data_IF_934265466376
#
_entry.id   IF_934265466376
#
_cell.length_a   1.000
_cell.length_b   1.000
_cell.length_c   1.000
_cell.angle_alpha   90.00
_cell.angle_beta   90.00
_cell.angle_gamma   90.00
#
_symmetry.space_group_name_H-M   'P 1'
#
loop_
_entity.id
_entity.type
_entity.pdbx_description
1 polymer ?
#
# COMPACT_ATOMS: atom_id res chain seq x y z
N UNK A 1 -18.65 39.21 -29.48
CA UNK A 1 -17.78 38.34 -28.28
C UNK A 1 -18.43 36.86 -28.32
N UNK A 2 -17.62 35.97 -28.49
CA UNK A 2 -18.10 34.46 -28.33
C UNK A 2 -18.34 33.95 -26.87
N UNK A 3 -19.57 33.22 -26.85
CA UNK A 3 -20.09 33.10 -25.56
C UNK A 3 -19.33 31.47 -24.86
N UNK A 4 -18.85 30.84 -26.25
CA UNK A 4 -18.53 29.35 -26.34
C UNK A 4 -17.11 29.13 -25.92
N UNK A 5 -16.58 29.93 -26.55
CA UNK A 5 -14.67 29.95 -26.13
C UNK A 5 -13.83 29.93 -24.57
N UNK A 6 -14.46 30.61 -23.78
CA UNK A 6 -14.20 30.19 -22.27
C UNK A 6 -14.60 28.69 -22.01
N UNK A 7 -15.19 27.95 -22.16
CA UNK A 7 -15.71 26.26 -21.36
C UNK A 7 -14.98 25.94 -22.71
N UNK A 8 -14.96 26.30 -23.86
CA UNK A 8 -14.05 25.22 -24.24
C UNK A 8 -12.88 24.97 -23.80
N UNK A 9 -11.76 26.36 -24.14
CA UNK A 9 -10.89 26.24 -23.21
C UNK A 9 -10.16 25.84 -21.94
N UNK A 10 -11.56 25.90 -21.18
CA UNK A 10 -11.04 25.34 -19.94
C UNK A 10 -11.27 23.71 -20.06
N UNK A 11 -12.60 23.36 -20.81
CA UNK A 11 -11.99 21.98 -20.85
C UNK A 11 -11.20 21.34 -21.73
N UNK A 12 -10.16 22.07 -22.50
CA UNK A 12 -9.07 22.03 -23.24
C UNK A 12 -7.72 21.98 -21.95
N UNK A 13 -7.71 22.80 -21.51
CA UNK A 13 -6.75 22.63 -20.42
C UNK A 13 -7.00 22.00 -19.30
N UNK A 14 -8.34 21.41 -18.88
CA UNK A 14 -8.84 20.01 -18.38
C UNK A 14 -8.24 19.11 -18.67
N UNK A 15 -8.22 18.95 -20.33
CA UNK A 15 -7.53 17.38 -20.88
C UNK A 15 -6.13 17.53 -20.97
N UNK A 16 -5.54 19.05 -20.62
CA UNK A 16 -4.02 19.01 -20.99
C UNK A 16 -3.18 18.45 -19.61
N UNK A 17 -4.27 18.89 -18.45
CA UNK A 17 -3.71 18.62 -17.30
C UNK A 17 -3.93 17.46 -16.98
N UNK A 18 -4.90 16.59 -17.44
CA UNK A 18 -5.14 15.16 -17.22
C UNK A 18 -4.23 14.49 -18.14
N UNK A 19 -3.78 14.29 -18.86
CA UNK A 19 -3.03 14.10 -20.06
C UNK A 19 -1.46 13.93 -19.27
N UNK A 20 -1.02 15.57 -18.62
CA UNK A 20 0.44 15.41 -17.92
C UNK A 20 0.17 14.97 -16.21
N UNK A 21 -0.82 13.84 -15.99
CA UNK A 21 -0.63 13.74 -14.38
C UNK A 21 -0.66 15.06 -13.45
N UNK A 22 -1.22 16.55 -14.12
CA UNK A 22 -0.47 16.95 -13.26
C UNK A 22 -1.83 17.58 -11.84
N UNK A 23 -0.97 18.23 -10.55
CA UNK A 23 -1.54 18.48 -9.51
C UNK A 23 -3.03 19.27 -9.65
N UNK A 24 -3.71 19.39 -9.12
CA UNK A 24 -5.05 19.76 -9.17
C UNK A 24 -5.06 21.52 -9.41
N UNK A 25 -4.17 21.91 -7.87
CA UNK A 25 -4.03 23.28 -7.85
C UNK A 25 -2.86 23.84 -9.04
N UNK A 26 -2.68 23.24 -10.35
CA UNK A 26 -1.82 23.24 -11.23
C UNK A 26 -2.90 23.65 -12.42
N UNK A 27 -3.70 22.92 -12.33
CA UNK A 27 -5.37 22.98 -13.29
C UNK A 27 -5.98 23.87 -13.26
N UNK A 28 -6.37 24.12 -11.39
CA UNK A 28 -6.96 25.48 -11.43
C UNK A 28 -6.04 26.93 -11.85
N UNK A 29 -5.13 26.60 -11.35
CA UNK A 29 -3.88 27.57 -11.80
C UNK A 29 -4.18 28.06 -13.46
N UNK A 30 -4.25 27.31 -14.21
CA UNK A 30 -4.15 27.04 -15.99
C UNK A 30 -5.42 27.67 -16.53
N UNK A 31 -6.36 27.41 -15.44
CA UNK A 31 -7.97 27.29 -16.25
C UNK A 31 -8.22 29.11 -15.42
N UNK A 32 -7.64 29.28 -14.70
CA UNK A 32 -7.46 30.79 -14.01
C UNK A 32 -6.84 31.92 -15.36
N UNK A 33 -5.66 30.99 -15.86
CA UNK A 33 -5.02 32.15 -16.84
C UNK A 33 -5.88 32.30 -17.79
N UNK A 34 -6.39 31.49 -18.32
CA UNK A 34 -7.38 30.95 -19.55
C UNK A 34 -8.38 31.88 -19.39
N UNK A 35 -8.96 31.74 -18.22
CA UNK A 35 -9.80 32.78 -18.03
C UNK A 35 -9.85 34.26 -18.09
N UNK A 36 -8.69 34.55 -17.84
CA UNK A 36 -8.41 35.75 -17.77
C UNK A 36 -7.68 36.45 -19.31
N UNK A 37 -7.54 35.56 -19.77
CA UNK A 37 -6.96 35.75 -21.41
C UNK A 37 -8.03 35.98 -22.18
N UNK A 38 -9.62 35.20 -21.93
CA UNK A 38 -10.74 35.55 -22.75
C UNK A 38 -11.13 36.28 -22.29
N UNK A 39 -11.23 37.34 -21.25
CA UNK A 39 -11.75 37.89 -20.55
C UNK A 39 -11.08 39.05 -21.59
N UNK A 40 -9.52 39.40 -21.43
CA UNK A 40 -8.66 40.52 -22.13
C UNK A 40 -9.02 40.17 -23.59
N UNK A 41 -9.26 38.87 -24.10
CA UNK A 41 -9.12 39.13 -25.79
C UNK A 41 -10.58 39.21 -26.43
N UNK A 42 -11.56 40.20 -25.35
CA UNK A 42 -13.02 40.15 -25.62
C UNK A 42 -13.69 39.42 -25.75
N UNK A 43 -13.55 38.10 -24.94
CA UNK A 43 -15.06 37.46 -25.06
C UNK A 43 -16.08 37.40 -24.04
N UNK A 44 -17.31 37.28 -23.90
CA UNK A 44 -18.36 37.76 -23.34
C UNK A 44 -18.02 37.71 -21.72
N UNK A 45 -18.12 38.07 -21.09
CA UNK A 45 -18.18 38.88 -19.67
C UNK A 45 -18.84 37.78 -19.17
N UNK A 46 -20.65 37.23 -19.68
CA UNK A 46 -21.13 36.78 -18.33
C UNK A 46 -21.31 35.36 -18.65
N UNK A 47 -20.58 35.11 -19.76
CA UNK A 47 -19.96 33.15 -20.14
C UNK A 47 -18.45 33.17 -19.65
N UNK A 48 -17.62 34.41 -19.38
CA UNK A 48 -16.40 34.19 -18.46
C UNK A 48 -16.50 33.97 -17.23
N UNK A 49 -17.39 34.93 -16.70
CA UNK A 49 -17.75 35.10 -14.91
C UNK A 49 -18.41 33.46 -14.74
N UNK A 50 -19.26 32.87 -15.72
CA UNK A 50 -19.61 31.61 -15.34
C UNK A 50 -19.27 30.82 -16.15
N UNK A 51 -18.22 30.49 -16.87
CA UNK A 51 -17.09 29.65 -16.64
C UNK A 51 -15.98 29.61 -15.48
N UNK A 52 -15.97 30.82 -15.01
CA UNK A 52 -15.08 30.82 -13.52
C UNK A 52 -15.72 30.20 -12.49
N UNK A 53 -16.85 30.76 -12.54
CA UNK A 53 -18.06 30.04 -11.15
C UNK A 53 -17.93 27.98 -11.34
N UNK A 54 -18.10 28.31 -12.86
CA UNK A 54 -17.73 26.33 -12.60
C UNK A 54 -16.79 25.56 -12.00
N UNK A 55 -15.52 26.56 -12.19
CA UNK A 55 -14.19 25.97 -12.20
C UNK A 55 -14.04 25.91 -10.67
N UNK A 56 -14.54 27.01 -9.91
CA UNK A 56 -14.36 27.43 -8.55
C UNK A 56 -15.51 26.12 -7.73
N UNK A 57 -16.49 26.20 -8.28
CA UNK A 57 -17.66 25.21 -7.93
C UNK A 57 -17.27 23.89 -7.48
N UNK A 58 -16.48 23.29 -9.24
CA UNK A 58 -16.04 21.56 -8.90
C UNK A 58 -14.10 21.58 -8.18
N UNK A 59 -13.89 22.57 -8.43
CA UNK A 59 -12.56 22.69 -7.54
C UNK A 59 -12.22 22.87 -6.16
N UNK A 60 -13.28 23.90 -5.60
CA UNK A 60 -12.52 24.14 -4.67
C UNK A 60 -13.43 23.07 -3.31
N UNK A 61 -14.23 22.21 -3.10
CA UNK A 61 -14.54 20.92 -2.52
C UNK A 61 -13.50 19.84 -2.38
N UNK A 62 -12.89 20.21 -3.55
CA UNK A 62 -11.52 19.45 -3.64
C UNK A 62 -10.15 19.37 -3.52
N UNK A 63 -10.24 21.07 -3.67
CA UNK A 63 -8.85 21.53 -2.95
C UNK A 63 -8.49 21.57 -2.10
N UNK A 64 -9.62 22.34 -1.22
CA UNK A 64 -9.81 23.16 -0.09
C UNK A 64 -9.86 21.99 1.35
N UNK A 65 -9.20 21.72 1.90
CA UNK A 65 -8.97 20.64 3.31
C UNK A 65 -10.75 20.77 3.76
N UNK A 66 -11.02 22.15 3.96
CA UNK A 66 -11.81 22.07 5.21
C UNK A 66 -13.17 22.10 4.72
N UNK A 67 -12.88 22.32 2.91
CA UNK A 67 -14.59 22.01 2.50
C UNK A 67 -14.18 20.00 2.33
N UNK A 68 -13.20 19.61 1.78
CA UNK A 68 -12.63 18.50 1.67
C UNK A 68 -13.33 17.39 2.19
N UNK A 69 -12.98 17.58 3.37
CA UNK A 69 -13.37 16.85 4.65
C UNK A 69 -13.87 16.18 5.17
N UNK A 70 -15.22 17.59 5.59
CA UNK A 70 -16.58 17.36 5.61
C UNK A 70 -17.48 16.71 4.93
N UNK A 71 -17.83 17.09 3.36
CA UNK A 71 -18.59 16.99 2.39
C UNK A 71 -18.20 15.71 1.37
N UNK A 72 -17.14 15.18 1.25
CA UNK A 72 -16.72 14.39 0.74
C UNK A 72 -15.47 13.35 1.24
N UNK A 73 -15.05 13.76 1.96
CA UNK A 73 -13.84 12.29 2.50
C UNK A 73 -14.63 11.96 3.87
N UNK A 74 -15.06 12.15 4.77
CA UNK A 74 -15.74 11.81 6.08
C UNK A 74 -17.08 11.08 5.03
N UNK A 75 -18.05 11.36 4.37
CA UNK A 75 -18.92 10.51 4.18
C UNK A 75 -18.45 9.36 3.36
N UNK A 76 -17.50 9.65 2.58
CA UNK A 76 -17.06 8.12 1.83
C UNK A 76 -16.51 7.28 2.69
N UNK A 77 -15.73 7.72 3.20
CA UNK A 77 -15.32 7.02 4.36
C UNK A 77 -16.31 6.43 5.40
N UNK A 78 -17.37 6.67 5.96
CA UNK A 78 -18.46 5.78 6.24
C UNK A 78 -19.26 5.00 5.59
N UNK A 79 -19.25 5.73 4.51
CA UNK A 79 -19.37 4.18 3.58
C UNK A 79 -19.05 3.03 3.33
N UNK A 80 -17.44 3.68 2.96
CA UNK A 80 -16.76 2.33 2.66
C UNK A 80 -16.04 1.68 4.16
N UNK A 81 -16.25 1.97 5.44
CA UNK A 81 -16.66 1.51 6.32
C UNK A 81 -17.91 0.47 6.55
N UNK A 82 -18.53 0.68 6.09
CA UNK A 82 -19.61 -0.04 6.17
C UNK A 82 -19.67 -1.59 5.11
N UNK A 83 -18.85 -0.96 4.13
CA UNK A 83 -18.96 -1.95 2.94
C UNK A 83 -17.82 -3.47 3.56
N UNK A 84 -16.86 -2.74 3.73
CA UNK A 84 -16.05 -2.88 4.31
C UNK A 84 -15.67 -4.12 5.32
N UNK A 85 -15.55 -5.85 5.47
CA UNK A 85 -15.73 -6.29 6.57
C UNK A 85 -14.93 -5.78 7.61
N UNK A 86 -15.24 -6.09 9.02
CA UNK A 86 -14.15 -5.98 10.13
C UNK A 86 -13.11 -6.99 10.01
N UNK A 87 -11.71 -6.64 10.59
CA UNK A 87 -11.10 -7.63 10.75
C UNK A 87 -10.68 -8.42 11.83
N UNK A 88 -10.95 -9.75 11.85
CA UNK A 88 -10.90 -10.56 12.96
C UNK A 88 -10.13 -10.11 13.88
N UNK A 89 -9.80 -10.67 14.93
CA UNK A 89 -9.10 -10.16 16.25
C UNK A 89 -7.59 -11.23 15.52
N UNK A 90 -7.74 -12.44 15.22
CA UNK A 90 -6.46 -13.52 14.36
C UNK A 90 -5.77 -12.89 13.06
N UNK A 91 -6.73 -11.99 12.55
CA UNK A 91 -6.55 -11.54 11.17
C UNK A 91 -5.52 -10.25 11.24
N UNK A 92 -5.63 -9.29 12.07
CA UNK A 92 -5.39 -8.10 12.88
C UNK A 92 -3.71 -8.62 13.54
N UNK A 93 -3.86 -9.40 14.40
CA UNK A 93 -2.30 -10.09 15.32
C UNK A 93 -1.77 -10.28 13.82
N UNK A 94 -2.54 -11.01 12.68
CA UNK A 94 -1.21 -11.28 11.32
C UNK A 94 -0.98 -10.45 10.68
N UNK A 95 -1.71 -9.50 10.27
CA UNK A 95 -1.33 -8.49 9.85
C UNK A 95 -0.32 -7.51 10.45
N UNK A 96 -0.42 -7.20 11.84
CA UNK A 96 0.18 -6.28 13.08
C UNK A 96 1.58 -7.09 13.21
N UNK A 97 1.61 -8.70 12.98
CA UNK A 97 2.49 -9.49 13.77
C UNK A 97 4.28 -9.26 12.65
N UNK A 98 3.29 -8.99 11.33
CA UNK A 98 4.59 -8.55 9.63
C UNK A 98 5.30 -7.00 10.29
N UNK A 99 6.21 -7.34 9.74
CA UNK A 99 7.14 -5.93 9.82
C UNK A 99 6.91 -5.64 7.79
N UNK A 100 6.63 -4.20 7.60
CA UNK A 100 6.78 -4.10 6.14
C UNK A 100 8.65 -4.15 6.18
N UNK A 101 8.92 -4.53 5.24
CA UNK A 101 10.28 -4.88 4.81
C UNK A 101 10.59 -3.92 3.44
N UNK A 102 11.83 -3.97 2.67
CA UNK A 102 11.03 -3.30 1.82
C UNK A 102 10.11 -2.96 0.37
N UNK A 103 9.25 -4.06 0.43
CA UNK A 103 8.46 -4.37 -0.02
C UNK A 103 7.58 -2.60 -0.08
N UNK A 104 7.68 -2.27 0.77
CA UNK A 104 6.50 -0.88 1.46
C UNK A 104 7.38 0.03 0.55
N UNK A 105 8.65 0.52 0.43
CA UNK A 105 9.36 1.31 -0.50
C UNK A 105 8.74 1.08 -2.08
N UNK A 106 8.86 -0.31 -2.34
CA UNK A 106 8.69 -0.49 -4.11
C UNK A 106 7.04 -0.37 -4.23
N UNK A 107 6.17 -0.07 -3.20
CA UNK A 107 4.80 -0.08 -3.60
C UNK A 107 4.50 1.60 -3.41
N UNK A 108 5.21 2.41 -2.93
CA UNK A 108 5.12 3.96 -3.35
C UNK A 108 5.52 4.03 -4.33
N UNK A 109 5.81 3.75 -4.98
CA UNK A 109 6.41 4.33 -6.88
C UNK A 109 7.32 4.73 -6.92
N UNK A 110 8.23 5.22 -5.72
CA UNK A 110 9.53 6.01 -5.68
C UNK A 110 10.81 4.97 -4.68
N UNK A 111 10.70 4.59 -5.29
CA UNK A 111 11.85 3.11 -4.19
C UNK A 111 12.74 3.80 -3.78
N UNK A 112 13.58 3.26 -2.48
CA UNK A 112 15.29 3.78 -2.34
C UNK A 112 16.16 2.86 -2.47
N UNK A 113 16.77 2.41 -3.53
CA UNK A 113 17.44 1.39 -3.94
C UNK A 113 19.16 1.24 -3.22
N UNK A 114 19.11 2.80 -2.64
CA UNK A 114 20.17 2.50 -1.55
C UNK A 114 20.27 1.84 -0.27
N UNK A 115 18.98 1.64 0.51
CA UNK A 115 18.24 0.75 1.33
C UNK A 115 18.49 -0.61 1.22
N UNK A 116 17.70 -0.88 -0.14
CA UNK A 116 17.94 -2.85 -0.04
C UNK A 116 19.29 -2.84 -0.76
N UNK A 117 20.13 -2.57 -1.15
CA UNK A 117 21.42 -2.80 -1.41
C UNK A 117 22.59 -2.55 0.13
N UNK A 118 21.99 -1.98 1.07
CA UNK A 118 22.90 -1.84 2.21
C UNK A 118 22.09 -2.76 3.15
N UNK A 119 21.14 -3.56 3.05
CA UNK A 119 20.64 -5.06 3.54
C UNK A 119 21.90 -5.69 4.26
N UNK A 120 22.26 -5.15 5.32
CA UNK A 120 23.61 -6.65 5.87
C UNK A 120 22.97 -7.94 5.73
N UNK A 121 24.51 -8.92 5.00
CA UNK A 121 23.97 -10.29 4.80
C UNK A 121 23.48 -10.67 6.28
N UNK A 122 22.29 -11.32 5.91
CA UNK A 122 22.08 -12.61 7.14
C UNK A 122 23.18 -13.55 7.67
N UNK A 123 23.57 -13.24 8.96
CA UNK A 123 24.77 -14.50 9.91
C UNK A 123 23.71 -15.14 10.77
N UNK A 124 24.03 -15.96 10.45
CA UNK A 124 23.62 -16.98 11.91
C UNK A 124 24.67 -17.30 13.23
N UNK A 125 23.91 -16.78 14.27
CA UNK A 125 25.15 -17.18 15.64
C UNK A 125 25.50 -18.54 15.69
N UNK A 126 25.81 -18.68 16.83
CA UNK A 126 26.89 -19.93 16.84
C UNK A 126 26.02 -20.69 17.28
N UNK A 127 24.80 -20.40 17.88
CA UNK A 127 23.51 -21.54 18.22
C UNK A 127 22.99 -21.57 17.09
N UNK A 128 22.78 -20.52 16.47
CA UNK A 128 21.65 -21.19 14.98
C UNK A 128 21.99 -22.35 14.20
N UNK A 129 23.84 -21.48 14.30
CA UNK A 129 24.84 -23.01 13.36
C UNK A 129 24.86 -23.86 13.82
N UNK A 130 25.27 -24.20 15.22
CA UNK A 130 24.66 -25.96 15.50
C UNK A 130 23.33 -26.18 15.73
N UNK A 131 22.33 -25.88 15.61
CA UNK A 131 21.24 -26.00 15.50
C UNK A 131 20.77 -26.64 14.48
N UNK A 132 21.15 -26.18 13.21
CA UNK A 132 20.98 -26.34 11.47
C UNK A 132 21.95 -27.64 11.39
N UNK A 133 23.31 -27.52 11.67
CA UNK A 133 24.35 -28.91 11.59
C UNK A 133 23.81 -30.18 12.54
N UNK A 134 23.10 -30.01 13.65
CA UNK A 134 22.86 -30.94 14.03
C UNK A 134 21.51 -31.46 13.89
N UNK A 135 20.57 -31.18 14.77
CA UNK A 135 19.28 -31.04 14.71
C UNK A 135 18.63 -31.30 13.82
N UNK A 136 18.80 -30.37 12.70
CA UNK A 136 18.16 -30.24 11.11
C UNK A 136 18.63 -31.26 10.20
N UNK A 137 19.97 -31.78 10.30
CA UNK A 137 21.00 -32.85 9.55
C UNK A 137 20.42 -33.24 10.26
N UNK A 138 19.99 -34.22 11.62
CA UNK A 138 20.08 -35.33 11.32
C UNK A 138 18.34 -35.65 11.68
N UNK A 139 17.53 -34.75 11.78
CA UNK A 139 15.88 -34.75 11.45
C UNK A 139 16.12 -35.30 9.14
N UNK A 140 16.49 -34.57 9.14
CA UNK A 140 16.80 -34.52 7.37
C UNK A 140 17.25 -36.21 7.32
N UNK A 141 17.90 -36.68 7.83
CA UNK A 141 18.10 -38.46 7.82
C UNK A 141 17.28 -39.32 7.73
N UNK A 142 16.45 -39.22 9.00
CA UNK A 142 15.41 -39.73 10.06
C UNK A 142 14.31 -40.10 8.67
N UNK A 143 14.29 -38.83 7.57
CA UNK A 143 12.53 -38.38 7.20
C UNK A 143 12.67 -39.87 5.47
N UNK A 144 11.65 -40.59 5.50
CA UNK A 144 11.47 -40.97 3.99
C UNK A 144 10.50 -40.24 3.92
N UNK A 145 10.62 -39.40 2.84
CA UNK A 145 9.13 -38.81 2.12
C UNK A 145 8.19 -39.69 1.42
N UNK A 146 8.47 -40.75 0.51
CA UNK A 146 7.48 -41.79 0.18
C UNK A 146 6.95 -42.23 1.00
N UNK A 147 7.60 -42.89 2.16
CA UNK A 147 7.02 -43.55 3.31
C UNK A 147 5.89 -42.88 4.00
N UNK A 148 6.20 -41.92 4.11
CA UNK A 148 4.64 -40.68 5.09
C UNK A 148 3.77 -39.95 4.62
N UNK A 149 4.59 -40.08 2.74
CA UNK A 149 3.37 -39.51 2.22
C UNK A 149 2.37 -40.68 1.96
N UNK A 150 2.61 -41.63 0.99
CA UNK A 150 2.61 -42.38 0.54
C UNK A 150 1.95 -43.64 0.97
N UNK A 151 2.20 -44.00 2.20
CA UNK A 151 2.19 -45.12 3.43
C UNK A 151 1.35 -44.95 4.33
N UNK A 152 1.53 -43.88 5.26
CA UNK A 152 1.09 -44.07 6.68
C UNK A 152 0.40 -42.32 6.61
N UNK A 153 0.75 -41.49 5.28
CA UNK A 153 -0.10 -40.32 5.12
C UNK A 153 0.15 -39.10 6.72
N UNK A 154 1.29 -39.24 7.32
CA UNK A 154 1.38 -38.78 8.46
C UNK A 154 3.33 -39.25 8.83
N UNK A 155 3.70 -38.70 9.64
CA UNK A 155 5.00 -39.07 10.11
C UNK A 155 5.12 -39.77 11.25
N UNK A 156 6.50 -40.45 11.15
CA UNK A 156 6.32 -42.07 12.44
C UNK A 156 6.74 -41.35 13.72
N UNK A 157 5.89 -42.12 14.74
CA UNK A 157 6.20 -41.69 16.07
C UNK A 157 7.41 -41.15 16.53
N UNK A 158 8.48 -41.60 16.01
CA UNK A 158 9.78 -41.37 16.11
C UNK A 158 10.01 -40.07 16.00
N UNK A 159 9.81 -39.94 14.24
CA UNK A 159 10.00 -38.31 14.04
C UNK A 159 9.36 -37.27 14.89
N UNK A 160 8.32 -37.40 14.94
CA UNK A 160 7.36 -36.64 16.06
C UNK A 160 7.88 -36.38 17.18
N UNK A 161 8.44 -37.12 17.70
CA UNK A 161 9.27 -37.05 19.39
C UNK A 161 10.51 -36.63 18.92
N UNK A 162 11.15 -36.69 18.29
CA UNK A 162 12.29 -35.82 17.61
C UNK A 162 11.95 -34.48 17.48
N UNK A 163 11.34 -33.89 16.20
CA UNK A 163 10.72 -32.54 16.54
C UNK A 163 10.29 -31.92 17.71
N UNK A 164 9.34 -32.27 17.88
CA UNK A 164 9.06 -31.96 20.01
C UNK A 164 10.19 -31.80 20.53
N UNK A 165 11.06 -32.34 20.87
CA UNK A 165 12.09 -32.73 21.96
C UNK A 165 13.32 -32.11 21.48
N UNK A 166 13.73 -31.30 20.15
CA UNK A 166 14.23 -30.66 19.30
C UNK A 166 13.31 -28.87 19.15
N UNK A 167 12.53 -29.21 19.74
CA UNK A 167 11.38 -27.77 19.61
C UNK A 167 11.75 -27.19 18.00
N UNK A 168 11.50 -27.98 17.25
CA UNK A 168 11.21 -27.24 15.80
C UNK A 168 10.20 -26.64 15.55
N UNK A 169 9.09 -26.13 16.60
CA UNK A 169 7.79 -26.02 16.33
C UNK A 169 7.92 -24.84 17.25
N UNK A 170 8.80 -24.42 17.70
CA UNK A 170 9.30 -22.61 18.53
C UNK A 170 10.24 -22.30 18.35
N UNK A 171 10.69 -22.24 16.57
CA UNK A 171 12.14 -21.47 16.29
C UNK A 171 11.93 -20.09 16.81
N UNK A 172 10.18 -19.66 16.57
CA UNK A 172 10.08 -18.13 16.83
C UNK A 172 9.81 -17.85 17.80
N UNK A 173 9.56 -18.50 18.82
CA UNK A 173 8.61 -18.49 20.15
C UNK A 173 10.18 -17.74 21.10
N UNK A 174 9.92 -17.07 22.26
CA UNK A 174 10.78 -16.64 22.96
C UNK A 174 11.57 -17.60 23.77
N UNK A 175 12.79 -17.43 24.25
CA UNK A 175 13.24 -18.75 25.05
C UNK A 175 12.90 -18.38 26.52
N UNK A 176 12.39 -17.32 26.52
CA UNK A 176 11.40 -17.28 28.36
C UNK A 176 10.10 -17.97 28.06
N UNK A 177 9.00 -18.09 26.87
CA UNK A 177 8.24 -19.08 26.72
C UNK A 177 8.58 -20.64 26.53
N UNK A 178 9.91 -21.17 26.54
CA UNK A 178 10.20 -22.09 26.13
C UNK A 178 11.22 -22.46 24.76
N UNK A 179 10.62 -21.42 24.00
CA UNK A 179 11.26 -21.55 22.32
C UNK A 179 12.80 -21.76 22.27
N UNK A 180 13.05 -20.88 20.69
CA UNK A 180 14.73 -21.36 21.16
C UNK A 180 15.00 -19.95 19.94
N UNK A 181 14.24 -18.72 19.79
CA UNK A 181 14.47 -17.49 19.71
C UNK A 181 13.38 -16.85 20.19
#
# INVERSE_FOLDING_TARGET
MSIIAPFLLVILAAGIAAYHRMRLATWVAISACVLVACWLLGANLTATIVAAALVVLVSAPVLLPFLRKPLLTTPLMGFFRKVLPPLSQTERIALETGSVGFEGELFTGDPDWQKLLNYPKPELTAEEQAFLDGPVEELCKMINDWEITHVHADLPPELWDFIKKNKFFGMIIPKQYGGLG
#
